data_IF_934219711595
#
_entry.id   IF_934219711595
#
_cell.length_a   1.000
_cell.length_b   1.000
_cell.length_c   1.000
_cell.angle_alpha   90.00
_cell.angle_beta   90.00
_cell.angle_gamma   90.00
#
_symmetry.space_group_name_H-M   'P 1'
#
loop_
_entity.id
_entity.type
_entity.pdbx_description
1 polymer ?
#
# COMPACT_ATOMS: atom_id res chain seq x y z
N UNK A 1 -3.54 11.05 16.47
CA UNK A 1 -5.07 10.68 16.43
C UNK A 1 -5.96 11.66 15.02
N UNK A 2 -6.13 10.82 13.86
CA UNK A 2 -6.59 11.06 12.77
C UNK A 2 -8.02 10.96 12.86
N UNK A 3 -8.79 12.11 11.88
CA UNK A 3 -10.61 11.66 11.58
C UNK A 3 -11.33 12.35 13.12
N UNK A 4 -10.68 13.44 14.40
CA UNK A 4 -11.56 13.68 15.12
C UNK A 4 -12.56 15.06 14.58
N UNK A 5 -13.74 14.65 14.59
CA UNK A 5 -14.58 16.30 13.60
C UNK A 5 -14.59 17.13 15.23
N UNK A 6 -14.21 17.93 14.97
CA UNK A 6 -14.24 19.26 15.64
C UNK A 6 -15.87 19.22 16.01
N UNK A 7 -16.68 19.16 16.81
CA UNK A 7 -17.83 19.50 17.50
C UNK A 7 -17.81 20.43 18.29
N UNK A 8 -18.97 21.13 18.40
CA UNK A 8 -19.45 22.10 19.46
C UNK A 8 -20.25 21.52 19.88
N UNK A 9 -19.98 20.99 21.40
CA UNK A 9 -20.93 19.97 22.49
C UNK A 9 -21.41 21.57 23.20
N UNK A 10 -22.54 20.99 23.96
CA UNK A 10 -23.29 21.92 24.77
C UNK A 10 -22.69 21.50 26.11
N UNK A 11 -22.98 22.47 27.19
CA UNK A 11 -22.27 22.30 28.74
C UNK A 11 -22.91 20.77 28.88
N UNK A 12 -24.25 20.60 29.00
CA UNK A 12 -24.47 19.07 29.42
C UNK A 12 -24.26 18.25 28.72
N UNK A 13 -24.07 18.14 27.34
CA UNK A 13 -23.48 16.99 26.78
C UNK A 13 -22.09 17.17 27.07
N UNK A 14 -21.30 17.98 27.58
CA UNK A 14 -19.91 18.07 28.23
C UNK A 14 -19.71 17.40 29.27
N UNK A 15 -20.61 17.54 30.25
CA UNK A 15 -20.69 17.16 31.45
C UNK A 15 -21.01 15.62 31.34
N UNK A 16 -21.68 15.13 30.65
CA UNK A 16 -22.38 13.65 30.63
C UNK A 16 -20.94 12.98 29.60
N UNK A 17 -20.59 13.42 29.05
CA UNK A 17 -19.51 12.78 28.41
C UNK A 17 -17.89 12.70 29.47
N UNK A 18 -17.82 13.20 30.00
CA UNK A 18 -16.95 13.54 31.55
C UNK A 18 -17.56 12.67 32.32
N UNK A 19 -18.90 12.69 33.13
CA UNK A 19 -18.92 11.23 33.84
C UNK A 19 -18.73 9.49 33.02
N UNK A 20 -18.88 9.74 31.92
CA UNK A 20 -18.95 8.56 30.93
C UNK A 20 -17.12 8.19 30.98
N UNK A 21 -16.13 8.77 30.64
CA UNK A 21 -15.03 9.39 30.64
C UNK A 21 -14.40 8.84 31.95
N UNK A 22 -14.89 9.49 33.33
CA UNK A 22 -14.07 8.87 34.51
C UNK A 22 -14.44 7.83 34.57
N UNK A 23 -15.57 6.85 34.59
CA UNK A 23 -15.77 5.56 34.53
C UNK A 23 -14.75 4.77 33.46
N UNK A 24 -14.45 5.03 32.53
CA UNK A 24 -13.73 4.62 31.68
C UNK A 24 -12.61 4.33 31.64
N UNK A 25 -11.94 5.90 32.48
CA UNK A 25 -10.34 5.75 33.25
C UNK A 25 -10.54 4.88 34.01
N UNK A 26 -11.56 4.79 35.16
CA UNK A 26 -11.01 3.70 36.23
C UNK A 26 -10.88 2.71 35.85
N UNK A 27 -12.07 1.87 34.74
CA UNK A 27 -11.66 0.66 34.49
C UNK A 27 -10.52 0.06 33.48
N UNK A 28 -9.99 1.31 32.74
CA UNK A 28 -8.79 1.42 32.18
C UNK A 28 -7.79 1.18 32.99
N UNK A 29 -7.46 2.01 34.13
CA UNK A 29 -6.27 2.07 35.35
C UNK A 29 -6.17 0.75 35.57
N UNK A 30 -7.74 0.55 36.18
CA UNK A 30 -7.96 -1.19 37.02
C UNK A 30 -6.78 -2.24 36.39
N UNK A 31 -7.18 -2.34 34.43
CA UNK A 31 -6.97 -3.06 33.83
C UNK A 31 -5.25 -2.73 33.86
N UNK A 32 -5.17 -1.99 33.08
CA UNK A 32 -3.70 -1.82 33.21
C UNK A 32 -2.77 -2.35 34.11
N UNK A 33 -3.60 -1.94 35.87
CA UNK A 33 -2.43 -2.31 36.96
C UNK A 33 -2.37 -3.17 36.96
N UNK A 34 -3.57 -4.68 36.60
CA UNK A 34 -3.62 -6.24 36.67
C UNK A 34 -3.50 -6.69 35.90
N UNK A 35 -2.80 -5.75 34.36
CA UNK A 35 -2.06 -6.15 33.37
C UNK A 35 -0.47 -6.46 33.81
N UNK A 36 -0.53 -5.83 34.15
CA UNK A 36 1.35 -4.92 34.30
C UNK A 36 2.26 -5.19 35.50
N UNK A 37 0.88 -5.65 36.58
CA UNK A 37 1.37 -6.25 38.13
C UNK A 37 1.84 -8.12 38.12
N UNK A 38 1.05 -8.44 36.87
CA UNK A 38 0.74 -9.86 35.64
C UNK A 38 2.17 -10.01 35.22
N UNK A 39 2.25 -9.23 34.47
CA UNK A 39 3.59 -9.38 33.67
C UNK A 39 4.94 -9.06 34.47
N UNK A 40 4.99 -8.05 35.44
CA UNK A 40 6.27 -7.98 36.17
C UNK A 40 6.54 -8.79 37.27
N UNK A 41 5.38 -9.55 37.61
CA UNK A 41 5.46 -11.29 38.34
C UNK A 41 5.43 -12.08 37.67
N UNK A 42 5.28 -12.29 36.00
CA UNK A 42 5.44 -13.43 35.49
C UNK A 42 3.84 -14.32 35.77
N UNK A 43 2.78 -13.83 36.12
CA UNK A 43 1.91 -14.78 36.35
C UNK A 43 1.24 -14.90 35.24
N UNK A 44 1.39 -15.89 34.43
CA UNK A 44 0.54 -16.14 32.70
C UNK A 44 -0.06 -17.15 33.44
N UNK A 45 -1.83 -16.64 33.40
CA UNK A 45 -3.09 -17.30 33.33
C UNK A 45 -3.99 -16.79 32.73
N UNK A 46 -5.06 -18.14 32.00
CA UNK A 46 -6.41 -17.48 30.89
C UNK A 46 -6.70 -16.48 31.55
N UNK A 47 -7.33 -15.95 32.86
CA UNK A 47 -7.74 -15.04 33.76
C UNK A 47 -7.09 -13.84 33.18
N UNK A 48 -5.66 -14.18 33.79
CA UNK A 48 -4.58 -12.58 33.23
C UNK A 48 -4.64 -12.47 31.72
N UNK A 49 -4.69 -13.31 30.94
CA UNK A 49 -4.73 -13.42 29.27
C UNK A 49 -5.98 -12.81 28.67
N UNK A 50 -7.12 -12.68 29.45
CA UNK A 50 -8.38 -11.88 29.39
C UNK A 50 -8.41 -11.03 29.84
N UNK A 51 -8.23 -10.88 30.92
CA UNK A 51 -7.67 -9.16 30.82
C UNK A 51 -6.86 -8.18 30.42
N UNK A 52 -5.92 -8.95 29.96
CA UNK A 52 -4.86 -8.29 28.46
C UNK A 52 -6.24 -7.70 27.40
N UNK A 53 -6.87 -9.23 27.05
CA UNK A 53 -8.05 -9.11 25.86
C UNK A 53 -8.69 -7.54 25.90
N UNK A 54 -9.67 -7.25 27.26
CA UNK A 54 -10.08 -6.58 27.81
C UNK A 54 -9.50 -4.66 27.85
N UNK A 55 -8.16 -5.42 27.98
CA UNK A 55 -7.69 -3.61 27.85
C UNK A 55 -7.46 -3.29 26.52
N UNK A 56 -7.12 -4.29 25.81
CA UNK A 56 -6.34 -3.91 24.33
C UNK A 56 -8.13 -3.58 23.39
N UNK A 57 -8.78 -3.98 23.80
CA UNK A 57 -10.61 -3.48 23.43
C UNK A 57 -10.08 -2.04 23.72
N UNK A 58 -9.70 -1.40 24.54
CA UNK A 58 -9.61 -0.50 24.54
C UNK A 58 -8.44 0.70 24.06
N UNK A 59 -7.47 0.14 24.31
CA UNK A 59 -6.26 0.60 23.90
C UNK A 59 -5.21 -0.24 23.35
N UNK A 60 -5.67 -0.74 21.47
CA UNK A 60 -4.82 -1.61 21.13
C UNK A 60 -3.23 -0.94 20.25
N UNK A 61 -3.08 -0.27 21.15
CA UNK A 61 -1.92 0.87 20.88
C UNK A 61 -0.76 0.21 21.69
N UNK A 62 -1.43 -0.41 23.21
CA UNK A 62 -0.40 -0.64 24.08
C UNK A 62 0.47 -1.81 23.96
N UNK A 63 1.15 -1.49 23.35
CA UNK A 63 2.92 -2.84 22.88
C UNK A 63 2.87 -3.87 24.30
N UNK A 64 2.99 -3.35 25.24
CA UNK A 64 3.38 -3.54 26.56
C UNK A 64 2.23 -4.92 26.78
N UNK A 65 1.12 -5.07 26.53
CA UNK A 65 0.26 -5.78 26.89
C UNK A 65 0.08 -6.30 25.81
N UNK A 66 0.53 -6.49 24.32
CA UNK A 66 0.56 -7.34 23.42
C UNK A 66 1.76 -8.29 23.78
N UNK A 67 2.61 -7.64 24.30
CA UNK A 67 4.12 -8.58 24.27
C UNK A 67 3.78 -9.63 25.66
N UNK A 68 2.99 -8.84 27.17
CA UNK A 68 2.32 -10.13 28.28
C UNK A 68 1.60 -11.33 27.24
N UNK A 69 0.80 -10.73 26.62
CA UNK A 69 -0.03 -11.73 25.60
C UNK A 69 0.55 -12.64 25.11
N UNK A 70 1.42 -12.32 24.26
CA UNK A 70 2.58 -13.01 23.80
C UNK A 70 3.39 -14.24 24.56
N UNK A 71 3.56 -13.97 25.72
CA UNK A 71 4.43 -13.89 27.13
C UNK A 71 4.09 -15.31 27.58
N UNK A 72 2.29 -14.59 27.78
CA UNK A 72 1.49 -15.90 28.52
C UNK A 72 0.97 -16.98 27.55
N UNK A 73 0.54 -16.85 26.37
CA UNK A 73 0.26 -18.08 25.57
C UNK A 73 1.37 -18.52 24.89
N UNK A 74 2.96 -17.95 25.19
CA UNK A 74 4.02 -19.13 24.82
C UNK A 74 4.13 -20.43 26.66
N UNK A 75 3.77 -19.32 27.91
CA UNK A 75 4.31 -19.87 28.47
C UNK A 75 2.96 -21.40 28.96
N UNK A 76 1.93 -20.95 28.39
CA UNK A 76 0.30 -22.11 28.23
C UNK A 76 0.60 -22.75 26.79
N UNK A 77 1.24 -22.70 26.26
CA UNK A 77 1.43 -23.16 24.74
C UNK A 77 0.98 -24.36 24.83
N UNK A 78 1.36 -25.41 25.61
CA UNK A 78 1.55 -27.20 25.61
C UNK A 78 0.10 -27.45 26.22
N UNK A 79 -0.51 -26.79 26.81
CA UNK A 79 -1.85 -26.76 27.17
C UNK A 79 -3.00 -25.96 26.43
N UNK A 80 -2.34 -25.31 25.76
CA UNK A 80 -3.42 -24.80 24.83
C UNK A 80 -4.10 -25.29 23.63
N UNK A 81 -5.12 -25.65 23.73
CA UNK A 81 -5.82 -26.87 22.57
C UNK A 81 -6.06 -25.84 21.02
N UNK A 82 -6.20 -27.16 20.10
CA UNK A 82 -6.27 -25.97 18.81
C UNK A 82 -6.69 -24.88 18.88
N UNK A 83 -8.19 -25.51 18.76
CA UNK A 83 -9.36 -24.51 19.69
C UNK A 83 -8.92 -22.78 19.83
N UNK A 84 -8.08 -22.95 20.84
CA UNK A 84 -7.47 -21.35 21.39
C UNK A 84 -6.77 -20.22 19.80
N UNK A 85 -6.26 -21.36 19.15
CA UNK A 85 -5.45 -20.33 17.93
C UNK A 85 -6.28 -19.95 17.37
N UNK A 86 -7.62 -20.41 17.12
CA UNK A 86 -8.73 -20.02 16.26
C UNK A 86 -8.95 -19.27 16.53
N UNK A 87 -9.35 -18.92 17.88
CA UNK A 87 -10.18 -18.04 18.89
C UNK A 87 -9.18 -16.69 18.93
N UNK A 88 -7.77 -16.83 18.87
CA UNK A 88 -6.48 -15.68 18.96
C UNK A 88 -6.50 -14.77 17.47
N UNK A 89 -6.47 -15.89 16.24
CA UNK A 89 -7.16 -15.31 15.02
C UNK A 89 -7.74 -14.39 14.83
N UNK A 90 -9.18 -15.39 15.74
CA UNK A 90 -10.52 -14.52 15.34
C UNK A 90 -10.14 -13.19 16.20
N UNK A 91 -9.84 -12.36 17.32
CA UNK A 91 -9.70 -11.97 17.95
C UNK A 91 -8.75 -11.13 17.61
N UNK A 92 -8.01 -11.12 16.88
CA UNK A 92 -7.19 -9.92 16.05
C UNK A 92 -7.57 -10.02 14.34
N UNK A 93 -8.62 -10.28 14.80
CA UNK A 93 -9.72 -10.22 13.28
C UNK A 93 -10.70 -8.97 13.60
N UNK A 94 -11.10 -9.24 15.06
CA UNK A 94 -12.10 -8.26 15.59
C UNK A 94 -11.37 -6.89 15.83
N UNK A 95 -9.86 -6.88 16.15
CA UNK A 95 -9.54 -5.82 16.48
C UNK A 95 -8.84 -5.47 15.15
N UNK A 96 -8.76 -5.55 13.80
CA UNK A 96 -8.26 -4.92 12.74
C UNK A 96 -9.89 -4.43 12.13
N UNK A 97 -10.57 -4.78 12.44
CA UNK A 97 -11.95 -4.60 11.81
C UNK A 97 -12.23 -2.75 12.51
N UNK A 98 -11.57 -2.51 13.54
CA UNK A 98 -12.15 -1.27 13.98
C UNK A 98 -10.46 -0.32 14.50
N UNK A 99 -9.13 -1.08 14.17
CA UNK A 99 -8.23 -0.36 14.31
C UNK A 99 -7.36 -1.17 13.10
N UNK A 100 -7.79 -0.31 11.97
CA UNK A 100 -6.75 -1.66 10.73
C UNK A 100 -5.33 -0.94 10.37
N UNK A 101 -5.34 0.15 11.48
CA UNK A 101 -3.44 0.70 11.59
C UNK A 101 -2.69 0.90 12.15
N UNK A 102 -3.00 -0.11 13.13
CA UNK A 102 -2.47 -0.49 14.47
C UNK A 102 -1.09 -1.49 14.23
N UNK A 103 0.03 -1.13 14.26
CA UNK A 103 1.17 -2.05 13.93
C UNK A 103 1.21 -3.41 14.57
N UNK A 104 0.96 -3.12 16.12
CA UNK A 104 0.63 -4.57 17.03
C UNK A 104 -0.12 -5.28 16.54
N UNK A 105 -1.25 -5.01 16.48
CA UNK A 105 -2.45 -5.91 15.75
C UNK A 105 -1.66 -7.02 14.85
N UNK A 106 -1.52 -6.46 13.52
CA UNK A 106 -0.58 -7.19 12.38
C UNK A 106 0.28 -7.89 12.92
N UNK A 107 1.33 -7.17 13.60
CA UNK A 107 2.87 -8.05 14.60
C UNK A 107 2.36 -9.27 15.18
N UNK A 108 1.24 -8.97 15.96
CA UNK A 108 1.05 -10.15 16.83
C UNK A 108 -0.17 -11.28 15.86
N UNK A 109 -0.96 -10.73 14.95
CA UNK A 109 -1.28 -11.68 13.99
C UNK A 109 -0.43 -12.70 12.94
N UNK A 110 0.75 -12.41 12.81
CA UNK A 110 2.03 -12.92 12.30
C UNK A 110 2.38 -13.59 13.28
N UNK A 111 2.52 -13.71 14.09
CA UNK A 111 3.50 -14.01 15.03
C UNK A 111 2.43 -15.60 15.68
N UNK A 112 0.69 -15.12 15.67
CA UNK A 112 -0.22 -15.83 15.55
C UNK A 112 0.21 -17.23 14.79
N UNK A 113 0.17 -17.15 13.38
CA UNK A 113 0.26 -17.84 12.44
C UNK A 113 1.22 -19.01 12.73
N UNK A 114 2.51 -18.20 12.64
CA UNK A 114 4.00 -18.36 12.86
C UNK A 114 3.75 -19.90 13.73
N UNK A 115 2.93 -19.24 14.90
CA UNK A 115 3.39 -20.56 16.41
C UNK A 115 1.90 -21.45 16.45
N UNK A 116 0.66 -21.34 15.58
CA UNK A 116 0.08 -22.14 15.01
C UNK A 116 0.12 -23.51 15.03
N UNK A 117 -0.17 -24.34 15.82
CA UNK A 117 -0.02 -26.24 15.70
C UNK A 117 0.31 -26.46 13.97
N UNK A 118 1.35 -26.42 13.81
CA UNK A 118 1.83 -27.06 12.22
C UNK A 118 1.87 -26.09 11.22
N UNK A 119 1.35 -24.95 11.45
CA UNK A 119 1.13 -23.53 11.05
C UNK A 119 0.80 -24.41 9.63
N UNK A 120 -0.39 -24.68 9.71
CA UNK A 120 -0.82 -25.19 8.20
C UNK A 120 -0.88 -24.33 7.23
N UNK A 121 -0.99 -24.31 6.08
CA UNK A 121 -0.79 -24.01 4.82
C UNK A 121 -2.32 -23.20 4.74
N UNK A 122 -3.24 -23.69 4.69
CA UNK A 122 -4.80 -23.63 5.07
C UNK A 122 -4.85 -22.16 6.05
N UNK A 123 -4.19 -22.10 6.37
CA UNK A 123 -4.44 -21.04 7.49
C UNK A 123 -3.90 -19.83 6.93
N UNK A 124 -2.87 -19.90 6.34
CA UNK A 124 -1.75 -18.43 5.56
C UNK A 124 -2.79 -17.88 4.01
N UNK A 125 -3.27 -19.26 3.63
CA UNK A 125 -4.39 -18.93 2.57
C UNK A 125 -5.39 -18.25 2.67
N UNK A 126 -6.30 -18.45 3.76
CA UNK A 126 -6.93 -17.62 4.66
C UNK A 126 -7.11 -16.06 4.71
N UNK A 127 -5.61 -15.82 4.80
CA UNK A 127 -5.02 -14.23 5.20
C UNK A 127 -5.43 -13.72 4.07
N UNK A 128 -5.06 -14.44 3.00
CA UNK A 128 -5.42 -13.62 1.17
C UNK A 128 -7.25 -12.69 0.95
N UNK A 129 -7.35 -13.68 1.74
CA UNK A 129 -9.53 -13.18 1.98
C UNK A 129 -9.64 -12.15 2.70
N UNK A 130 -9.00 -12.47 3.88
CA UNK A 130 -8.99 -11.14 5.05
C UNK A 130 -8.10 -9.77 4.73
N UNK A 131 -7.01 -9.53 3.58
CA UNK A 131 -6.35 -8.95 2.99
C UNK A 131 -7.12 -8.55 2.22
N UNK A 132 -7.87 -8.80 1.28
CA UNK A 132 -8.68 -8.61 0.55
C UNK A 132 -9.83 -7.62 0.53
N UNK A 133 -10.53 -8.37 2.05
CA UNK A 133 -11.95 -7.58 2.37
C UNK A 133 -10.95 -5.92 2.90
N UNK A 134 -9.77 -6.32 3.77
CA UNK A 134 -9.47 -4.95 3.98
C UNK A 134 -8.88 -3.90 3.16
N UNK A 135 -8.37 -4.50 1.57
CA UNK A 135 -8.02 -3.54 0.98
C UNK A 135 -8.97 -3.58 0.16
N UNK A 136 -10.61 -3.91 -0.09
CA UNK A 136 -11.71 -3.31 -0.98
C UNK A 136 -11.97 -2.44 0.48
N UNK A 137 -12.01 -2.21 1.76
CA UNK A 137 -12.27 -0.78 2.85
C UNK A 137 -11.28 -0.09 2.76
N UNK A 138 -10.35 0.14 2.18
CA UNK A 138 -9.35 0.73 2.60
C UNK A 138 -7.86 0.51 1.79
N UNK A 139 -8.09 1.06 0.11
CA UNK A 139 -7.36 0.50 -0.86
C UNK A 139 -5.96 0.69 -0.56
N UNK A 140 -5.49 1.93 0.18
CA UNK A 140 -4.71 2.41 0.61
C UNK A 140 -4.09 2.18 1.86
N UNK A 141 -4.24 1.00 2.68
CA UNK A 141 -3.66 0.44 3.52
C UNK A 141 -2.42 -0.10 3.40
N UNK A 142 -0.99 0.82 3.76
CA UNK A 142 0.07 0.01 3.50
C UNK A 142 0.15 -1.13 4.53
N UNK A 143 -0.17 -1.27 5.92
CA UNK A 143 -0.04 -2.73 6.90
C UNK A 143 -1.02 -4.04 5.89
N UNK A 144 -1.73 -3.93 4.65
CA UNK A 144 -2.90 -4.73 4.49
C UNK A 144 -1.43 -5.20 3.40
N UNK A 145 -0.94 -4.18 2.72
CA UNK A 145 -0.32 -4.19 1.40
C UNK A 145 0.83 -5.18 1.80
N UNK A 146 1.51 -4.29 3.17
CA UNK A 146 2.76 -5.01 3.78
C UNK A 146 2.92 -6.51 4.10
N UNK A 147 1.76 -6.85 4.66
CA UNK A 147 1.20 -7.96 5.35
C UNK A 147 0.90 -9.32 4.24
N UNK A 148 -0.05 -8.88 3.16
CA UNK A 148 -0.37 -9.34 2.22
C UNK A 148 1.56 -9.75 1.07
N UNK A 149 2.17 -9.15 1.01
CA UNK A 149 3.68 -9.36 0.90
C UNK A 149 4.07 -10.56 1.77
N UNK A 150 4.16 -10.62 2.93
CA UNK A 150 4.34 -11.41 3.87
C UNK A 150 3.84 -12.82 3.65
N UNK A 151 2.41 -13.02 3.50
CA UNK A 151 1.51 -13.97 3.12
C UNK A 151 1.73 -14.74 1.87
N UNK A 152 2.23 -14.13 0.74
CA UNK A 152 2.43 -14.46 0.02
C UNK A 152 3.91 -15.18 -0.04
N UNK A 153 4.94 -14.00 0.15
CA UNK A 153 6.17 -15.14 0.22
C UNK A 153 6.46 -15.63 1.40
N UNK A 154 5.39 -16.60 2.54
CA UNK A 154 5.20 -17.43 3.29
C UNK A 154 4.85 -18.69 3.03
N UNK A 155 3.50 -18.51 1.71
CA UNK A 155 2.84 -19.27 1.05
C UNK A 155 3.63 -19.97 -0.36
N UNK A 156 4.56 -19.20 -0.71
CA UNK A 156 5.56 -19.58 -2.06
C UNK A 156 6.86 -20.68 -1.22
N UNK A 157 7.28 -20.49 -0.03
CA UNK A 157 7.62 -21.25 0.66
C UNK A 157 7.39 -22.41 1.38
N UNK A 158 6.37 -22.54 1.54
CA UNK A 158 5.48 -23.56 2.14
C UNK A 158 5.08 -24.67 0.73
N UNK A 159 4.93 -23.84 -0.32
CA UNK A 159 4.12 -24.78 -1.23
C UNK A 159 5.23 -24.91 -2.49
N UNK A 160 6.40 -23.88 -2.42
CA UNK A 160 7.24 -24.05 -3.11
C UNK A 160 6.59 -23.60 -4.93
N UNK A 161 5.44 -22.89 -5.00
CA UNK A 161 5.40 -22.41 -5.86
C UNK A 161 4.54 -20.99 -6.08
N UNK A 162 5.32 -20.20 -7.19
CA UNK A 162 5.28 -18.76 -7.51
C UNK A 162 3.82 -18.54 -7.36
N UNK A 163 3.46 -17.56 -6.82
CA UNK A 163 1.82 -16.84 -7.02
C UNK A 163 2.21 -15.64 -7.73
N UNK A 164 2.82 -15.02 -8.23
CA UNK A 164 3.43 -13.79 -9.01
C UNK A 164 2.15 -13.58 -9.96
N UNK A 165 1.84 -14.35 -11.15
CA UNK A 165 0.68 -14.94 -11.98
C UNK A 165 -0.51 -13.94 -11.08
N UNK A 166 -0.95 -14.71 -9.95
CA UNK A 166 -2.37 -14.47 -9.06
C UNK A 166 -2.39 -13.21 -8.35
N UNK A 167 -0.71 -12.21 -8.24
CA UNK A 167 -0.18 -11.32 -7.95
C UNK A 167 -0.29 -10.63 -8.99
N UNK A 168 -0.38 -10.75 -10.06
CA UNK A 168 -0.20 -9.34 -11.38
C UNK A 168 -1.76 -9.36 -11.42
N UNK A 169 -2.69 -10.62 -11.32
CA UNK A 169 -4.23 -10.24 -11.70
C UNK A 169 -4.55 -9.38 -10.27
N UNK A 170 -4.13 -9.65 -8.97
CA UNK A 170 -4.73 -8.88 -8.01
C UNK A 170 -4.29 -7.58 -8.36
N UNK A 171 -3.06 -7.01 -8.77
CA UNK A 171 -2.97 -5.61 -8.96
C UNK A 171 -3.70 -5.18 -10.14
N UNK A 172 -3.93 -5.62 -11.03
CA UNK A 172 -5.08 -5.88 -11.93
C UNK A 172 -6.18 -5.48 -11.78
N UNK A 173 -7.07 -6.31 -10.87
CA UNK A 173 -8.07 -6.17 -9.89
C UNK A 173 -7.96 -4.61 -9.17
N UNK A 174 -7.05 -4.38 -8.77
CA UNK A 174 -7.33 -3.08 -7.56
C UNK A 174 -7.04 -1.92 -8.64
N UNK A 175 -6.19 -1.83 -9.64
CA UNK A 175 -6.25 -0.67 -10.09
C UNK A 175 -7.22 -0.38 -11.31
N UNK A 176 -8.32 -1.09 -11.89
CA UNK A 176 -8.94 -1.21 -12.94
C UNK A 176 -10.62 -0.70 -11.19
N UNK A 177 -10.47 -1.19 -9.90
CA UNK A 177 -11.33 -0.99 -9.49
C UNK A 177 -11.24 0.77 -8.81
N UNK A 178 -9.73 1.32 -8.57
CA UNK A 178 -9.22 2.35 -8.06
C UNK A 178 -8.12 2.65 -8.61
N UNK A 179 -8.14 3.40 -10.09
CA UNK A 179 -6.87 4.04 -10.94
C UNK A 179 -5.71 4.55 -9.60
N UNK A 180 -6.54 5.29 -8.73
CA UNK A 180 -5.76 6.40 -7.96
C UNK A 180 -4.76 5.23 -6.69
N UNK A 181 -4.71 4.02 -6.58
CA UNK A 181 -4.62 3.62 -6.29
C UNK A 181 -2.73 2.81 -6.03
N UNK A 182 -2.34 4.01 -5.54
CA UNK A 182 -0.70 3.59 -5.85
C UNK A 182 -0.12 2.38 -5.43
N UNK A 183 -0.59 1.67 -4.13
CA UNK A 183 0.08 0.71 -3.28
C UNK A 183 -0.36 -0.41 -4.75
N UNK A 184 -1.06 -0.27 -5.48
CA UNK A 184 -1.12 -1.73 -6.50
C UNK A 184 -0.14 -1.32 -7.62
N UNK A 185 0.04 -0.10 -7.74
CA UNK A 185 0.73 0.44 -8.89
C UNK A 185 2.06 -0.09 -8.32
N UNK A 186 2.56 0.26 -7.04
CA UNK A 186 4.04 -0.34 -7.01
C UNK A 186 4.13 -1.62 -6.81
N UNK A 187 3.20 -2.04 -6.17
CA UNK A 187 3.13 -4.03 -6.27
C UNK A 187 3.63 -4.22 -7.33
N UNK A 188 2.76 -3.94 -8.60
CA UNK A 188 3.10 -4.10 -10.22
C UNK A 188 4.34 -3.80 -10.34
N UNK A 189 5.15 -2.64 -10.08
CA UNK A 189 6.32 -2.25 -10.51
C UNK A 189 7.29 -2.78 -9.98
N UNK A 190 7.12 -3.44 -8.50
CA UNK A 190 8.17 -4.31 -7.63
C UNK A 190 8.21 -5.74 -8.41
N UNK A 191 6.85 -6.53 -9.19
CA UNK A 191 6.38 -7.76 -9.20
C UNK A 191 7.17 -8.21 -10.40
N UNK A 192 6.90 -6.85 -11.66
CA UNK A 192 7.51 -7.33 -12.75
C UNK A 192 8.89 -7.67 -12.93
N UNK A 193 9.70 -7.15 -12.57
CA UNK A 193 11.14 -7.04 -12.96
C UNK A 193 11.36 -8.55 -12.27
N UNK A 194 11.04 -8.95 -11.48
CA UNK A 194 11.25 -10.81 -10.76
C UNK A 194 10.53 -11.42 -12.06
N UNK A 195 9.07 -11.31 -12.71
CA UNK A 195 8.70 -12.26 -13.24
C UNK A 195 9.10 -12.16 -14.74
N UNK A 196 9.98 -11.23 -15.14
CA UNK A 196 11.01 -11.20 -16.39
C UNK A 196 12.11 -11.88 -16.39
N UNK A 197 12.56 -12.06 -14.95
CA UNK A 197 14.21 -12.75 -14.52
C UNK A 197 13.82 -13.77 -14.03
N UNK A 198 12.71 -14.59 -13.57
CA UNK A 198 12.13 -15.95 -13.82
C UNK A 198 11.89 -16.65 -15.08
N UNK A 199 11.46 -15.70 -15.84
CA UNK A 199 11.10 -16.36 -17.13
C UNK A 199 9.45 -16.92 -17.29
N UNK A 200 8.89 -16.15 -16.38
CA UNK A 200 7.44 -16.23 -16.13
C UNK A 200 6.51 -15.81 -17.18
N UNK A 201 7.12 -14.93 -17.78
CA UNK A 201 6.55 -14.36 -18.94
C UNK A 201 7.45 -15.04 -19.84
N UNK A 202 6.40 -15.16 -21.20
CA UNK A 202 6.45 -16.44 -22.40
C UNK A 202 7.27 -15.21 -23.16
N UNK A 203 6.40 -14.48 -23.69
CA UNK A 203 6.61 -13.43 -25.11
C UNK A 203 6.45 -12.34 -23.71
N UNK A 204 8.22 -11.73 -23.47
CA UNK A 204 8.34 -10.30 -23.22
C UNK A 204 8.01 -9.31 -23.93
N UNK A 205 8.15 -8.98 -25.24
CA UNK A 205 7.80 -8.36 -26.24
C UNK A 205 6.30 -8.22 -26.25
N UNK A 206 5.70 -8.96 -26.62
CA UNK A 206 3.94 -8.87 -26.24
C UNK A 206 3.65 -8.08 -24.96
N UNK A 207 4.30 -8.91 -24.14
CA UNK A 207 3.98 -8.68 -23.13
C UNK A 207 4.41 -6.70 -22.97
N UNK A 208 5.35 -5.99 -22.88
CA UNK A 208 5.46 -4.89 -23.07
C UNK A 208 4.98 -4.25 -23.57
N UNK A 209 3.96 -4.64 -24.89
CA UNK A 209 3.43 -4.00 -25.52
C UNK A 209 1.66 -3.63 -25.33
N UNK A 210 1.35 -4.57 -24.64
CA UNK A 210 0.17 -4.66 -23.64
C UNK A 210 0.42 -4.02 -22.56
N UNK A 211 1.62 -3.69 -21.60
CA UNK A 211 1.84 -3.50 -20.38
C UNK A 211 1.60 -1.49 -21.53
N UNK A 212 2.33 -1.36 -22.11
CA UNK A 212 2.10 0.15 -22.73
C UNK A 212 0.85 0.18 -22.81
N UNK A 213 0.02 -0.70 -23.72
CA UNK A 213 -1.35 -0.58 -23.81
C UNK A 213 -2.30 -0.12 -22.85
N UNK A 214 -2.06 -1.08 -21.52
CA UNK A 214 -2.64 -0.89 -19.79
C UNK A 214 -2.31 0.42 -19.62
N UNK A 215 -1.56 1.53 -19.62
CA UNK A 215 -0.83 2.48 -18.85
C UNK A 215 -1.45 3.58 -19.95
N UNK A 216 -1.10 3.61 -20.92
CA UNK A 216 -1.63 4.55 -22.20
C UNK A 216 -3.43 4.97 -21.74
N UNK A 217 -4.25 3.72 -21.39
CA UNK A 217 -5.66 3.44 -21.26
C UNK A 217 -5.46 4.28 -19.88
N UNK A 218 -4.82 4.25 -19.16
CA UNK A 218 -5.42 4.26 -17.79
C UNK A 218 -4.94 6.17 -17.80
N UNK A 219 -3.93 6.11 -18.54
CA UNK A 219 -3.56 7.91 -18.42
C UNK A 219 -5.00 8.72 -18.86
N UNK A 220 -5.57 8.39 -20.12
CA UNK A 220 -7.10 8.24 -20.61
C UNK A 220 -8.12 8.37 -19.67
N UNK A 221 -7.96 7.89 -18.69
CA UNK A 221 -9.41 7.75 -17.59
C UNK A 221 -9.00 8.60 -16.73
N UNK A 222 -8.16 9.14 -16.36
CA UNK A 222 -7.92 10.20 -15.42
C UNK A 222 -6.47 10.85 -15.66
N UNK A 223 -6.07 11.80 -16.15
CA UNK A 223 -5.23 12.62 -16.50
C UNK A 223 -4.62 13.49 -14.80
N UNK A 224 -5.10 13.59 -14.31
CA UNK A 224 -4.82 14.08 -12.96
C UNK A 224 -4.28 13.12 -12.05
N UNK A 225 -4.65 11.80 -12.24
CA UNK A 225 -4.17 10.56 -11.31
C UNK A 225 -2.77 10.52 -11.54
N UNK A 226 -1.78 11.10 -9.94
CA UNK A 226 -0.57 11.33 -10.35
C UNK A 226 0.07 9.21 -10.18
N UNK A 227 -0.52 8.64 -10.06
CA UNK A 227 0.21 7.32 -9.64
C UNK A 227 0.30 7.20 -11.41
N UNK A 228 -0.61 6.41 -12.22
CA UNK A 228 -0.11 6.61 -13.07
C UNK A 228 0.79 7.24 -13.90
N UNK A 229 1.13 8.29 -13.92
CA UNK A 229 2.44 9.28 -14.21
C UNK A 229 3.72 9.15 -13.30
N UNK A 230 3.46 8.37 -12.05
CA UNK A 230 4.46 7.82 -11.89
C UNK A 230 5.10 6.31 -12.45
N UNK A 231 4.10 5.51 -12.38
CA UNK A 231 4.18 3.96 -13.09
C UNK A 231 5.07 4.13 -14.84
N UNK A 232 4.30 5.57 -15.33
CA UNK A 232 4.82 5.32 -17.03
C UNK A 232 6.48 5.96 -16.92
N UNK A 233 6.79 6.55 -15.65
CA UNK A 233 8.24 7.17 -15.56
C UNK A 233 8.98 5.87 -14.72
N UNK A 234 8.58 5.02 -14.05
CA UNK A 234 9.14 3.65 -14.35
C UNK A 234 9.78 2.95 -14.88
N UNK A 235 8.16 2.56 -15.93
CA UNK A 235 8.04 1.55 -16.98
C UNK A 235 9.25 2.14 -17.86
N UNK A 236 9.39 3.48 -18.58
CA UNK A 236 10.26 3.54 -19.84
C UNK A 236 11.87 3.94 -19.10
N UNK A 237 12.02 3.71 -17.72
CA UNK A 237 13.22 3.40 -17.24
C UNK A 237 13.49 1.85 -16.86
N UNK A 238 12.83 1.19 -16.61
CA UNK A 238 13.51 -0.32 -15.81
C UNK A 238 13.96 -1.03 -16.57
N UNK A 239 15.13 -1.62 -16.19
CA UNK A 239 15.99 -2.65 -16.58
C UNK A 239 15.11 -3.60 -17.36
N UNK A 240 14.35 -4.39 -16.82
CA UNK A 240 13.63 -5.03 -17.41
C UNK A 240 12.88 -5.15 -18.64
N UNK A 241 12.62 -3.97 -18.83
CA UNK A 241 12.21 -3.40 -20.08
C UNK A 241 13.29 -3.02 -21.50
N UNK A 242 13.88 -2.58 -20.55
CA UNK A 242 15.28 -2.03 -21.68
C UNK A 242 16.10 -2.91 -21.98
N UNK A 243 16.19 -3.83 -21.63
CA UNK A 243 16.92 -4.96 -21.92
C UNK A 243 16.40 -5.85 -22.86
N UNK A 244 15.11 -5.80 -22.53
CA UNK A 244 14.20 -6.67 -23.77
C UNK A 244 13.88 -6.17 -25.43
N UNK A 245 13.82 -4.48 -25.26
CA UNK A 245 13.35 -3.77 -26.46
C UNK A 245 14.47 -3.48 -27.10
N UNK A 246 14.78 -3.18 -28.49
CA UNK A 246 15.82 -2.76 -29.15
C UNK A 246 15.63 -1.55 -28.81
N UNK A 247 16.79 -0.67 -29.34
CA UNK A 247 16.86 0.98 -29.37
C UNK A 247 15.75 1.85 -30.06
N UNK A 248 15.50 1.06 -31.43
CA UNK A 248 14.43 1.72 -32.22
C UNK A 248 13.04 1.50 -31.43
N UNK A 249 13.03 0.05 -31.11
CA UNK A 249 11.41 -0.45 -30.52
C UNK A 249 11.74 1.04 -29.39
N UNK A 250 12.45 1.42 -28.64
CA UNK A 250 12.05 1.86 -27.37
C UNK A 250 11.93 3.32 -27.82
N UNK A 251 12.80 3.94 -29.04
CA UNK A 251 12.55 5.13 -29.67
C UNK A 251 11.04 5.30 -29.76
N UNK A 252 10.34 4.32 -30.81
CA UNK A 252 9.14 4.38 -30.66
C UNK A 252 7.99 4.57 -29.48
N UNK A 253 8.65 3.10 -28.24
CA UNK A 253 8.16 3.31 -27.36
C UNK A 253 7.70 4.98 -26.81
N UNK A 254 8.46 5.52 -26.14
CA UNK A 254 8.21 7.04 -26.16
C UNK A 254 7.78 8.02 -27.13
N UNK A 255 8.16 7.48 -28.05
CA UNK A 255 7.34 8.61 -29.21
C UNK A 255 5.88 8.27 -29.29
N UNK A 256 5.02 7.18 -29.12
CA UNK A 256 3.93 6.63 -29.01
C UNK A 256 3.31 7.07 -27.45
N UNK A 257 3.99 7.08 -26.48
CA UNK A 257 3.48 7.82 -25.15
C UNK A 257 3.81 9.03 -25.27
N UNK A 258 4.94 10.02 -25.43
CA UNK A 258 4.73 10.89 -25.97
C UNK A 258 3.27 12.09 -26.63
N UNK A 259 2.82 11.04 -27.77
CA UNK A 259 2.14 11.51 -28.76
C UNK A 259 0.23 11.26 -27.92
N UNK A 260 0.34 10.31 -27.41
CA UNK A 260 -0.53 10.09 -26.29
C UNK A 260 -0.60 11.22 -25.25
N UNK A 261 0.33 11.16 -24.64
CA UNK A 261 0.14 12.49 -23.53
C UNK A 261 -0.25 13.96 -23.86
N UNK A 262 0.18 14.48 -25.52
CA UNK A 262 0.06 15.23 -26.12
C UNK A 262 -1.25 15.32 -26.37
N UNK A 263 -2.29 14.10 -26.80
CA UNK A 263 -3.60 13.93 -27.17
C UNK A 263 -4.22 14.57 -25.48
N UNK A 264 -3.82 13.53 -24.56
CA UNK A 264 -4.83 13.77 -23.61
C UNK A 264 -4.36 15.45 -22.78
N UNK A 265 -3.49 15.86 -23.07
CA UNK A 265 -3.08 17.08 -22.52
C UNK A 265 -4.22 18.48 -23.48
N UNK A 266 -4.03 17.75 -24.73
CA UNK A 266 -5.31 18.71 -25.48
C UNK A 266 -6.78 18.77 -24.74
N UNK A 267 -6.66 17.68 -24.47
CA UNK A 267 -8.23 17.50 -24.30
C UNK A 267 -8.61 18.08 -22.97
N UNK A 268 -7.78 18.13 -21.73
CA UNK A 268 -7.67 18.56 -20.38
C UNK A 268 -7.30 20.26 -20.24
N UNK A 269 -6.74 20.90 -21.70
CA UNK A 269 -6.72 22.12 -22.06
C UNK A 269 -7.88 22.83 -22.46
N UNK A 270 -8.89 21.70 -23.33
CA UNK A 270 -10.18 22.13 -24.03
C UNK A 270 -11.30 22.50 -22.82
N UNK A 271 -10.89 21.48 -21.28
CA UNK A 271 -12.31 20.75 -21.11
C UNK A 271 -11.80 22.26 -19.75
N UNK A 272 -10.39 22.46 -19.39
CA UNK A 272 -9.79 22.88 -17.92
C UNK A 272 -9.85 24.78 -18.61
N UNK A 273 -9.38 24.89 -19.64
CA UNK A 273 -8.66 26.14 -20.22
C UNK A 273 -7.50 26.49 -19.83
N UNK A 274 -6.89 25.44 -19.17
CA UNK A 274 -5.10 25.08 -19.00
C UNK A 274 -4.44 23.42 -19.20
N UNK A 275 -3.85 23.71 -19.84
CA UNK A 275 -2.71 22.15 -19.66
C UNK A 275 -2.34 21.49 -18.36
N UNK A 276 -2.32 20.31 -18.20
CA UNK A 276 -2.19 19.48 -17.25
C UNK A 276 -0.75 19.30 -16.66
N UNK A 277 -0.93 19.45 -15.54
CA UNK A 277 0.65 19.79 -15.27
C UNK A 277 1.13 18.28 -14.82
N UNK A 278 1.23 17.27 -15.07
CA UNK A 278 1.20 16.03 -15.01
C UNK A 278 1.70 15.30 -16.31
N UNK A 279 1.05 15.87 -17.42
CA UNK A 279 1.49 15.96 -18.55
C UNK A 279 2.96 16.46 -18.92
N UNK A 280 2.62 17.75 -18.91
CA UNK A 280 3.77 18.92 -18.62
C UNK A 280 5.01 17.91 -17.99
N UNK A 281 4.61 17.46 -17.07
CA UNK A 281 6.13 17.27 -16.58
C UNK A 281 6.75 15.79 -16.72
N UNK A 282 5.87 14.96 -17.44
CA UNK A 282 5.93 14.08 -18.08
C UNK A 282 6.32 14.23 -19.62
N UNK A 283 5.87 15.03 -20.59
CA UNK A 283 6.52 15.46 -21.63
C UNK A 283 8.13 15.62 -21.50
N UNK A 284 8.28 16.84 -20.78
CA UNK A 284 9.38 17.00 -20.15
C UNK A 284 10.85 15.98 -19.46
N UNK A 285 10.31 15.19 -19.07
CA UNK A 285 10.74 14.10 -18.70
C UNK A 285 11.14 12.94 -20.00
N UNK A 286 10.29 12.55 -20.93
CA UNK A 286 10.09 11.78 -22.23
C UNK A 286 11.34 12.32 -23.04
N UNK A 287 11.31 13.71 -23.20
CA UNK A 287 12.00 15.02 -23.91
C UNK A 287 13.72 14.57 -23.33
N UNK A 288 14.08 14.93 -22.29
CA UNK A 288 15.15 14.70 -21.70
C UNK A 288 15.62 13.28 -22.44
N UNK A 289 14.78 11.87 -22.03
CA UNK A 289 15.20 11.21 -22.30
C UNK A 289 15.77 10.87 -24.26
N UNK A 290 14.89 11.06 -24.64
CA UNK A 290 14.87 11.39 -26.04
C UNK A 290 16.18 12.25 -26.62
N UNK A 291 16.41 13.21 -25.88
CA UNK A 291 17.60 14.19 -26.40
C UNK A 291 18.76 13.96 -25.92
N UNK A 292 18.79 13.66 -24.55
CA UNK A 292 20.23 13.67 -23.65
C UNK A 292 20.95 12.15 -23.43
N UNK A 293 19.82 11.02 -23.18
CA UNK A 293 20.05 9.39 -23.83
C UNK A 293 19.71 8.39 -25.16
N UNK A 294 19.13 9.49 -26.18
CA UNK A 294 19.11 8.54 -27.60
C UNK A 294 19.44 9.38 -28.52
N UNK A 295 19.45 10.76 -28.16
CA UNK A 295 20.34 12.09 -29.30
C UNK A 295 19.16 11.96 -30.39
N UNK A 296 17.97 11.61 -29.90
CA UNK A 296 16.56 11.61 -30.86
C UNK A 296 17.21 13.49 -31.72
N UNK A 297 16.71 13.73 -32.84
CA UNK A 297 16.24 14.98 -33.40
C UNK A 297 14.86 15.61 -33.14
N UNK A 298 14.57 16.01 -31.68
CA UNK A 298 13.23 16.68 -31.61
C UNK A 298 13.12 17.80 -31.65
N UNK A 299 12.34 18.40 -31.65
CA UNK A 299 12.40 20.24 -31.91
C UNK A 299 12.14 20.58 -29.98
N UNK A 300 13.30 21.17 -29.43
CA UNK A 300 13.41 21.39 -27.80
C UNK A 300 11.89 22.26 -27.77
N UNK A 301 11.34 21.47 -26.48
CA UNK A 301 10.14 22.00 -25.74
C UNK A 301 10.06 21.74 -24.49
N UNK A 302 11.22 21.67 -23.58
CA UNK A 302 11.28 21.51 -22.37
C UNK A 302 11.24 22.52 -21.41
N UNK A 303 12.14 24.44 -21.83
CA UNK A 303 11.81 25.36 -21.36
C UNK A 303 10.17 25.68 -21.36
N UNK A 304 10.16 25.35 -22.40
CA UNK A 304 8.15 26.09 -22.87
C UNK A 304 7.52 25.28 -21.61
N UNK A 305 7.36 23.91 -21.82
CA UNK A 305 6.82 23.08 -20.79
C UNK A 305 7.04 23.47 -18.86
N UNK A 306 9.06 23.86 -18.94
CA UNK A 306 8.98 24.50 -17.44
C UNK A 306 8.51 25.76 -17.36
N UNK A 307 7.92 26.77 -18.11
CA UNK A 307 7.55 28.25 -17.77
C UNK A 307 6.53 27.69 -17.80
N UNK A 308 5.57 26.95 -18.38
CA UNK A 308 3.95 26.61 -18.13
C UNK A 308 3.59 26.14 -16.72
N UNK A 309 4.67 25.12 -16.35
CA UNK A 309 5.00 24.41 -14.67
C UNK A 309 5.39 25.45 -13.74
N UNK A 310 5.73 26.33 -14.08
CA UNK A 310 5.99 27.19 -12.85
C UNK A 310 5.37 28.29 -12.40
N UNK A 311 3.74 28.41 -13.77
CA UNK A 311 3.07 29.65 -13.66
C UNK A 311 1.66 28.29 -13.02
N UNK A 312 1.58 27.01 -13.77
CA UNK A 312 0.43 26.46 -13.22
C UNK A 312 0.66 25.51 -11.97
N UNK A 313 1.45 25.35 -11.63
CA UNK A 313 1.91 24.64 -10.03
C UNK A 313 2.38 25.79 -9.39
N UNK A 314 2.33 26.99 -8.57
CA UNK A 314 3.24 27.52 -8.26
C UNK A 314 3.59 27.12 -6.82
N UNK A 315 3.31 25.93 -6.05
CA UNK A 315 3.71 25.63 -4.35
C UNK A 315 5.48 25.04 -5.30
N UNK A 316 5.63 24.60 -6.94
CA UNK A 316 6.93 23.33 -6.77
C UNK A 316 7.00 24.67 -7.68
N UNK A 317 7.35 26.03 -7.60
CA UNK A 317 7.58 26.85 -8.94
C UNK A 317 9.35 27.33 -9.04
N UNK A 318 9.64 27.26 -7.83
CA UNK A 318 11.37 27.62 -7.62
C UNK A 318 11.91 25.98 -8.13
N UNK A 319 11.21 24.68 -7.99
CA UNK A 319 11.42 23.54 -8.80
C UNK A 319 11.94 23.77 -10.25
N UNK A 320 11.16 24.65 -10.91
CA UNK A 320 10.97 24.41 -12.00
C UNK A 320 12.02 25.41 -13.24
N UNK A 321 11.78 26.36 -11.98
CA UNK A 321 13.54 27.40 -12.50
C UNK A 321 14.58 26.73 -12.25
N UNK A 322 15.14 25.83 -11.21
CA UNK A 322 16.20 25.42 -11.67
C UNK A 322 16.31 24.57 -11.68
N UNK A 323 15.83 23.55 -12.76
CA UNK A 323 15.63 22.82 -13.98
C UNK A 323 15.83 23.53 -15.27
N UNK A 324 15.32 24.69 -15.61
CA UNK A 324 15.14 25.38 -16.29
C UNK A 324 16.86 26.20 -16.74
N UNK A 325 17.31 26.22 -15.92
CA UNK A 325 18.89 26.26 -15.73
C UNK A 325 20.08 25.20 -16.42
N UNK A 326 19.65 24.22 -15.87
CA UNK A 326 20.37 22.90 -16.29
C UNK A 326 20.07 22.62 -17.50
#
# INVERSE_FOLDING_TARGET
MHGIKRRELTQDLISKKRARDVEKIVKYRSLTKRVLEAKKNEIYTLEKLKAASDLLELNPEFNAVWNFRRDAITHLKNELPREFWDQEIHFTTQQLKSFPKVYWIWNHRLWCLNEYPDSPVEKWQQELALVHRLLTMDPRNFHSWHYRRIVITRLEQMTQTSLNQQELDYTTEKINSDISNFSAWHLRATLLPKMFASSEISDKKRFIKQEQQYITNAMFTDAEDQSVWYYIKWFVKTDCVLKIISTEEYKTLLQELKDGIIMINEDEKEFSGKENIWCLKLLCYLETIQVEELAVDVKPMKSEYLAKLAQFDPLRRNRYKYLAEK
#
